data_IF_149993900255
#
_entry.id   IF_149993900255
#
_cell.length_a   1.000
_cell.length_b   1.000
_cell.length_c   1.000
_cell.angle_alpha   90.00
_cell.angle_beta   90.00
_cell.angle_gamma   90.00
#
_symmetry.space_group_name_H-M   'P 1'
#
loop_
_entity.id
_entity.type
_entity.pdbx_description
1 polymer ?
#
# COMPACT_ATOMS: atom_id res chain seq x y z
N UNK A 1 13.14 32.13 -10.47
CA UNK A 1 14.43 31.62 -10.13
C UNK A 1 15.21 31.59 -8.92
N UNK A 2 14.21 32.11 -7.77
CA UNK A 2 15.17 31.76 -6.28
C UNK A 2 14.64 30.60 -6.06
N UNK A 3 13.69 29.52 -6.68
CA UNK A 3 13.70 28.40 -5.75
C UNK A 3 14.22 27.41 -6.73
N UNK A 4 15.09 27.98 -8.23
CA UNK A 4 15.95 26.67 -8.71
C UNK A 4 17.10 26.80 -8.11
N UNK A 5 17.49 28.46 -7.66
CA UNK A 5 18.51 28.22 -6.87
C UNK A 5 18.74 27.08 -5.60
N UNK A 6 18.11 27.38 -4.69
CA UNK A 6 17.39 26.52 -3.68
C UNK A 6 17.33 25.37 -3.75
N UNK A 7 16.61 25.13 -4.95
CA UNK A 7 17.50 23.26 -5.19
C UNK A 7 18.32 22.66 -5.53
N UNK A 8 19.45 23.54 -6.39
CA UNK A 8 20.94 23.33 -6.92
C UNK A 8 21.29 23.30 -5.53
N UNK A 9 21.04 24.24 -4.40
CA UNK A 9 21.92 24.00 -2.87
C UNK A 9 22.25 22.94 -2.56
N UNK A 10 20.11 22.43 -2.61
CA UNK A 10 19.81 21.28 -1.63
C UNK A 10 20.21 19.79 -2.69
N UNK A 11 20.66 20.10 -3.71
CA UNK A 11 21.00 18.85 -4.13
C UNK A 11 22.56 18.62 -3.92
N UNK A 12 23.13 19.70 -4.41
CA UNK A 12 24.50 19.79 -4.47
C UNK A 12 25.23 19.33 -2.60
N UNK A 13 24.60 19.88 -1.77
CA UNK A 13 24.17 20.02 0.08
C UNK A 13 24.39 18.38 -0.07
N UNK A 14 23.30 17.97 -0.58
CA UNK A 14 23.18 16.40 -0.28
C UNK A 14 24.37 15.61 -1.03
N UNK A 15 24.80 16.06 -2.33
CA UNK A 15 25.79 15.13 -2.90
C UNK A 15 27.04 15.24 -2.27
N UNK A 16 27.55 15.96 -1.20
CA UNK A 16 28.54 16.65 -0.63
C UNK A 16 28.46 15.76 0.80
N UNK A 17 26.78 15.04 1.34
CA UNK A 17 26.49 14.82 2.52
C UNK A 17 26.95 13.19 2.18
N UNK A 18 26.87 12.79 0.73
CA UNK A 18 26.82 11.75 0.22
C UNK A 18 27.98 10.77 0.14
N UNK A 19 28.72 11.80 -0.30
CA UNK A 19 30.94 11.89 -0.34
C UNK A 19 30.98 11.93 0.80
N UNK A 20 30.90 12.39 1.74
CA UNK A 20 31.28 12.61 3.19
C UNK A 20 31.01 11.36 3.69
N UNK A 21 29.63 10.79 3.72
CA UNK A 21 29.03 9.62 4.12
C UNK A 21 29.83 8.51 3.40
N UNK A 22 30.33 8.33 2.29
CA UNK A 22 31.22 7.31 1.88
C UNK A 22 32.64 6.90 2.81
N UNK A 23 33.07 7.87 3.31
CA UNK A 23 34.12 8.47 3.92
C UNK A 23 33.57 7.36 5.29
N UNK A 24 32.33 7.57 5.68
CA UNK A 24 31.93 6.35 7.25
C UNK A 24 31.53 5.19 6.82
N UNK A 25 31.58 4.49 5.67
CA UNK A 25 30.66 2.96 5.26
C UNK A 25 31.17 2.35 5.79
N UNK A 26 30.51 1.45 6.50
CA UNK A 26 31.28 0.43 7.33
C UNK A 26 31.32 0.15 9.03
N UNK A 27 31.34 1.80 9.02
CA UNK A 27 31.43 1.96 10.69
C UNK A 27 30.92 1.58 11.38
N UNK A 28 30.84 0.88 12.57
CA UNK A 28 29.75 1.18 13.66
C UNK A 28 29.41 2.15 14.46
N UNK A 29 27.99 2.58 14.59
CA UNK A 29 27.48 4.07 15.08
C UNK A 29 27.25 3.84 16.13
N UNK A 30 26.60 2.98 16.90
CA UNK A 30 26.06 2.78 18.11
C UNK A 30 27.04 2.70 19.31
N UNK A 31 27.94 3.60 20.00
CA UNK A 31 28.25 3.73 21.21
C UNK A 31 28.85 4.83 22.00
N UNK A 32 28.16 6.16 21.69
CA UNK A 32 28.46 7.54 22.39
C UNK A 32 27.58 8.32 22.87
N UNK A 33 26.56 7.96 22.76
CA UNK A 33 25.29 8.99 23.56
C UNK A 33 24.18 7.96 24.18
N UNK A 34 24.05 8.56 25.60
CA UNK A 34 23.10 8.10 26.83
C UNK A 34 21.98 7.75 25.61
N UNK A 35 20.85 6.78 26.56
CA UNK A 35 19.14 6.78 26.12
C UNK A 35 18.46 8.08 26.08
N UNK A 36 18.95 8.41 27.24
CA UNK A 36 18.24 9.81 28.20
C UNK A 36 18.60 10.72 26.96
N UNK A 37 19.74 11.06 26.40
CA UNK A 37 20.70 12.53 25.42
C UNK A 37 20.09 12.24 23.85
N UNK A 38 19.86 10.56 23.63
CA UNK A 38 19.32 10.93 22.35
C UNK A 38 17.42 11.14 22.26
N UNK A 39 16.99 10.29 22.82
CA UNK A 39 15.66 10.85 23.71
C UNK A 39 15.39 12.16 23.54
N UNK A 40 16.24 12.70 24.63
CA UNK A 40 16.44 14.31 24.97
C UNK A 40 16.35 15.35 23.62
N UNK A 41 17.07 14.46 22.80
CA UNK A 41 18.00 15.10 21.15
C UNK A 41 16.67 15.03 20.23
N UNK A 42 16.54 13.92 20.04
CA UNK A 42 14.79 13.96 19.24
C UNK A 42 13.77 14.50 19.72
N UNK A 43 13.39 14.19 21.16
CA UNK A 43 12.56 15.24 21.58
C UNK A 43 12.75 16.88 21.14
N UNK A 44 13.95 17.65 21.80
CA UNK A 44 14.26 18.60 21.84
C UNK A 44 14.39 18.79 20.26
N UNK A 45 14.52 17.94 19.47
CA UNK A 45 13.88 18.50 17.98
C UNK A 45 12.85 18.63 17.00
N UNK A 46 12.31 17.26 18.45
CA UNK A 46 10.97 17.67 18.18
C UNK A 46 10.08 18.81 18.54
N UNK A 47 10.32 19.77 19.43
CA UNK A 47 10.14 20.95 20.37
C UNK A 47 10.20 22.02 19.50
N UNK A 48 11.05 21.69 18.56
CA UNK A 48 11.77 22.90 17.44
C UNK A 48 11.10 23.36 16.85
N UNK A 49 10.40 22.07 16.07
CA UNK A 49 9.31 22.02 15.06
C UNK A 49 8.37 22.44 15.51
N UNK A 50 7.60 23.68 15.91
CA UNK A 50 6.55 23.86 16.38
C UNK A 50 5.05 22.85 16.51
N UNK A 51 4.98 22.90 17.87
CA UNK A 51 3.47 21.74 17.46
C UNK A 51 2.05 22.01 17.12
N UNK A 52 2.25 23.35 16.39
CA UNK A 52 0.89 23.85 15.99
C UNK A 52 1.61 23.78 13.89
N UNK A 53 1.97 22.97 13.86
CA UNK A 53 2.03 23.01 11.98
C UNK A 53 1.08 22.12 12.18
N UNK A 54 0.11 20.96 12.51
CA UNK A 54 -0.89 20.45 12.29
C UNK A 54 -2.25 20.95 12.46
N UNK A 55 -2.28 22.10 12.92
CA UNK A 55 -3.20 23.39 13.02
C UNK A 55 -2.93 24.52 12.98
N UNK A 56 -1.98 24.84 11.85
CA UNK A 56 -1.86 26.23 11.15
C UNK A 56 -2.10 25.76 9.71
N UNK A 57 -2.59 27.26 9.06
CA UNK A 57 -2.40 27.27 7.47
C UNK A 57 -1.16 27.19 6.72
N UNK A 58 -0.97 26.47 5.85
CA UNK A 58 0.20 26.31 5.50
C UNK A 58 1.47 27.26 4.57
N UNK A 59 2.45 27.51 5.28
CA UNK A 59 3.64 27.97 4.94
C UNK A 59 4.15 27.89 3.50
N UNK A 60 3.81 26.74 2.92
CA UNK A 60 4.69 26.39 1.58
C UNK A 60 5.58 25.56 1.60
N UNK A 61 5.79 24.92 3.07
CA UNK A 61 6.97 23.62 3.22
C UNK A 61 6.99 22.50 2.41
N UNK A 62 8.04 22.95 1.54
CA UNK A 62 8.75 21.84 0.63
C UNK A 62 9.34 20.83 1.53
N UNK A 63 8.85 19.30 1.15
CA UNK A 63 9.87 18.27 1.31
C UNK A 63 10.59 17.47 0.90
N UNK A 64 11.94 17.22 0.30
CA UNK A 64 12.27 17.00 -0.49
C UNK A 64 13.37 15.60 -0.53
N UNK A 65 12.35 14.31 -1.01
CA UNK A 65 12.72 13.03 -0.67
C UNK A 65 13.94 12.95 -2.17
N UNK A 66 14.96 12.24 -1.73
CA UNK A 66 16.13 11.90 -2.87
C UNK A 66 16.10 10.26 -2.80
N UNK A 67 15.62 9.52 -4.06
CA UNK A 67 16.05 8.22 -4.34
C UNK A 67 16.71 7.91 -4.17
N UNK A 68 17.36 6.66 -3.70
CA UNK A 68 18.49 6.50 -3.83
C UNK A 68 19.28 5.71 -4.85
N UNK A 69 20.24 5.05 -4.89
CA UNK A 69 20.81 4.02 -6.18
C UNK A 69 19.69 2.89 -6.04
N UNK A 70 19.37 2.54 -6.90
CA UNK A 70 18.33 1.23 -6.75
C UNK A 70 18.90 0.39 -6.72
N UNK A 71 17.69 -0.46 -5.83
CA UNK A 71 18.48 -1.91 -5.49
C UNK A 71 16.96 -2.92 -5.12
N UNK A 72 16.70 -3.90 -5.21
CA UNK A 72 15.96 -4.66 -5.06
C UNK A 72 15.00 -4.77 -3.35
N UNK A 73 13.92 -4.62 -3.70
CA UNK A 73 12.91 -5.39 -2.06
C UNK A 73 13.52 -6.50 -1.29
N UNK A 74 13.37 -6.78 -0.19
CA UNK A 74 13.55 -8.09 0.10
C UNK A 74 12.00 -8.89 -0.36
N UNK A 75 12.54 -10.15 -0.36
CA UNK A 75 11.74 -11.31 -1.07
C UNK A 75 11.40 -12.61 -0.21
N UNK A 76 12.62 -12.35 1.07
CA UNK A 76 12.54 -13.24 1.88
C UNK A 76 11.39 -12.85 2.87
N UNK A 77 11.02 -13.97 3.65
CA UNK A 77 9.66 -13.56 4.69
C UNK A 77 10.62 -13.24 5.89
N UNK A 78 10.17 -11.79 6.65
CA UNK A 78 10.82 -11.64 7.79
C UNK A 78 10.98 -12.79 8.37
N UNK A 79 10.35 -13.78 8.80
CA UNK A 79 10.46 -15.05 9.75
C UNK A 79 11.77 -15.80 9.79
N UNK A 80 12.04 -15.81 7.84
CA UNK A 80 13.03 -16.60 7.68
C UNK A 80 14.39 -16.12 7.96
N UNK A 81 14.63 -14.18 8.09
CA UNK A 81 15.78 -13.95 7.85
C UNK A 81 16.12 -13.81 9.54
N UNK A 82 17.49 -13.88 9.46
CA UNK A 82 18.60 -13.65 10.62
C UNK A 82 18.45 -12.50 11.93
N UNK A 83 18.05 -12.87 12.60
CA UNK A 83 17.91 -11.50 13.42
C UNK A 83 19.19 -10.47 13.73
N UNK A 84 19.27 -9.62 13.65
CA UNK A 84 20.72 -8.13 13.96
C UNK A 84 20.03 -7.01 15.32
N UNK A 85 20.89 -7.03 15.99
CA UNK A 85 20.48 -5.92 16.86
C UNK A 85 20.75 -4.49 16.48
N UNK A 86 20.27 -3.35 16.61
CA UNK A 86 20.64 -1.85 16.32
C UNK A 86 22.03 -1.77 16.19
N UNK A 87 22.29 -1.97 17.44
CA UNK A 87 23.86 -2.23 17.71
C UNK A 87 25.09 -3.17 16.73
N UNK A 88 24.48 -3.88 15.99
CA UNK A 88 25.03 -4.29 14.83
C UNK A 88 24.88 -3.24 13.80
N UNK A 89 24.30 -2.40 13.79
CA UNK A 89 23.87 -1.63 12.27
C UNK A 89 25.29 -1.26 11.71
N UNK A 90 26.17 -0.83 10.51
CA UNK A 90 26.32 -0.44 10.10
C UNK A 90 25.97 0.53 8.82
N UNK A 91 26.77 1.94 9.20
CA UNK A 91 26.44 2.79 7.80
C UNK A 91 26.93 2.59 6.83
N UNK A 92 25.90 3.31 5.89
CA UNK A 92 25.93 2.82 3.90
C UNK A 92 26.33 1.47 3.35
N UNK A 93 25.47 0.36 5.07
CA UNK A 93 25.40 -0.63 4.35
C UNK A 93 24.22 -1.27 4.65
N UNK A 94 23.66 -2.10 3.07
CA UNK A 94 22.34 -3.22 3.55
C UNK A 94 22.93 -4.49 4.37
N UNK A 95 22.05 -4.65 5.01
CA UNK A 95 22.15 -5.95 5.97
C UNK A 95 21.37 -6.87 5.39
N UNK A 96 21.67 -7.71 3.96
CA UNK A 96 20.89 -8.64 3.30
C UNK A 96 20.85 -10.05 3.96
N UNK A 97 20.26 -10.53 4.22
CA UNK A 97 19.83 -11.61 4.94
C UNK A 97 19.23 -11.47 6.53
N UNK A 98 19.30 -10.19 6.83
CA UNK A 98 19.11 -9.66 8.32
C UNK A 98 17.74 -9.03 8.81
N UNK A 99 17.16 -9.79 9.42
CA UNK A 99 15.64 -8.51 10.20
C UNK A 99 15.82 -8.35 11.21
N UNK A 100 15.66 -6.79 11.19
CA UNK A 100 15.63 -5.96 12.78
C UNK A 100 14.34 -6.06 13.32
N UNK A 101 14.11 -6.04 14.66
CA UNK A 101 13.15 -6.00 15.12
C UNK A 101 13.08 -4.79 16.60
N UNK A 102 11.92 -3.79 15.61
CA UNK A 102 11.75 -2.58 16.90
C UNK A 102 10.53 -2.37 17.24
N UNK A 103 10.32 -1.52 18.26
CA UNK A 103 9.41 -0.90 18.63
C UNK A 103 9.47 0.58 18.46
N UNK A 104 8.56 1.09 17.99
CA UNK A 104 8.23 2.68 18.03
C UNK A 104 7.79 3.13 19.66
N UNK A 105 9.01 4.32 20.14
CA UNK A 105 8.59 4.52 21.04
C UNK A 105 8.23 6.75 20.79
N UNK A 106 8.76 7.07 19.75
CA UNK A 106 8.35 8.34 19.57
C UNK A 106 7.36 8.76 18.79
N UNK A 107 6.52 9.87 19.07
CA UNK A 107 5.79 10.17 17.93
C UNK A 107 6.55 10.55 16.69
N UNK A 108 5.08 9.29 16.04
CA UNK A 108 5.60 9.65 14.17
C UNK A 108 5.21 10.37 13.48
N UNK A 109 6.11 11.54 12.82
CA UNK A 109 6.05 12.83 11.92
C UNK A 109 6.06 11.59 10.46
N UNK A 110 5.09 12.42 9.73
CA UNK A 110 5.04 13.17 8.06
C UNK A 110 6.00 14.63 8.05
N UNK A 111 7.37 14.01 7.34
CA UNK A 111 8.49 14.93 6.49
C UNK A 111 8.42 14.46 5.65
N UNK A 112 9.44 13.71 4.43
CA UNK A 112 9.88 13.15 3.44
C UNK A 112 9.20 11.73 3.52
N UNK A 113 9.07 11.04 4.06
CA UNK A 113 8.56 10.11 4.77
C UNK A 113 7.98 9.79 5.58
N UNK A 114 7.76 8.50 6.14
CA UNK A 114 6.81 8.88 7.91
C UNK A 114 8.28 8.39 8.73
N UNK A 115 8.58 9.36 9.86
CA UNK A 115 9.64 8.46 10.67
C UNK A 115 8.98 8.89 12.13
N UNK A 116 9.72 7.87 12.90
CA UNK A 116 9.55 7.41 14.16
C UNK A 116 10.95 6.91 14.97
N UNK A 117 10.93 7.48 16.16
CA UNK A 117 11.99 6.73 17.03
C UNK A 117 11.91 5.45 17.15
N UNK A 118 12.59 4.60 17.51
CA UNK A 118 12.55 3.15 17.57
C UNK A 118 13.53 3.15 18.56
N UNK A 119 13.30 1.45 19.65
CA UNK A 119 13.98 1.06 19.92
C UNK A 119 14.14 -0.69 19.39
N UNK A 120 15.17 -0.70 19.68
CA UNK A 120 15.09 -2.60 20.04
C UNK A 120 15.01 -3.15 21.21
N UNK A 121 14.76 -4.51 21.31
CA UNK A 121 15.10 -5.57 22.32
C UNK A 121 15.97 -5.25 23.75
N UNK A 122 17.01 -4.87 23.00
CA UNK A 122 18.38 -4.36 24.22
C UNK A 122 18.05 -3.23 24.66
N UNK A 123 17.53 -2.79 23.68
CA UNK A 123 17.37 -0.94 24.42
C UNK A 123 17.92 -0.05 23.73
N UNK A 124 18.52 0.00 22.52
CA UNK A 124 19.80 0.25 21.91
C UNK A 124 18.40 1.32 21.06
N UNK A 125 18.65 2.72 20.64
CA UNK A 125 17.87 3.45 19.55
C UNK A 125 18.62 3.98 18.34
N UNK A 126 17.41 3.87 17.37
CA UNK A 126 17.35 4.82 16.07
C UNK A 126 16.46 5.55 15.72
N UNK A 127 16.37 6.25 14.97
CA UNK A 127 15.41 6.98 14.04
C UNK A 127 15.30 6.01 12.80
N UNK A 128 14.06 5.71 12.55
CA UNK A 128 13.21 5.14 11.21
C UNK A 128 12.48 6.13 10.32
N UNK A 129 12.91 5.96 9.33
CA UNK A 129 11.85 6.02 8.13
C UNK A 129 11.78 5.65 6.98
N UNK A 130 10.01 5.72 6.63
CA UNK A 130 9.40 4.90 5.54
C UNK A 130 9.23 5.92 4.94
N UNK A 131 9.55 5.45 3.40
CA UNK A 131 8.89 6.27 2.24
C UNK A 131 8.13 5.16 1.35
N UNK A 132 7.52 6.15 0.34
CA UNK A 132 6.30 5.32 -0.82
C UNK A 132 5.28 4.65 -0.09
N UNK A 133 4.58 5.03 0.72
CA UNK A 133 3.46 4.97 1.99
C UNK A 133 2.43 5.55 1.30
N UNK A 134 1.35 5.00 1.67
CA UNK A 134 -0.06 5.65 1.46
C UNK A 134 -0.53 6.83 2.02
N UNK A 135 -0.33 8.01 0.92
CA UNK A 135 -0.37 9.33 1.51
C UNK A 135 -2.07 9.77 2.41
N UNK A 136 -3.34 9.06 1.85
CA UNK A 136 -4.08 8.99 2.83
C UNK A 136 -4.10 8.57 4.21
N UNK A 137 -2.96 8.18 4.36
CA UNK A 137 -3.03 7.26 6.22
C UNK A 137 -2.22 8.88 7.07
N UNK A 138 -2.59 8.75 8.43
CA UNK A 138 -2.20 9.80 8.78
C UNK A 138 -0.75 8.78 9.62
N UNK A 139 0.25 9.65 9.93
CA UNK A 139 1.55 9.47 10.35
C UNK A 139 1.39 8.20 12.06
N UNK A 140 0.58 8.72 12.18
CA UNK A 140 0.28 7.45 13.20
C UNK A 140 -0.42 5.92 12.86
N UNK A 141 -0.79 6.05 11.82
CA UNK A 141 -1.69 4.85 11.10
C UNK A 141 -0.36 4.04 10.68
N UNK A 142 0.12 4.53 10.39
CA UNK A 142 1.29 4.30 9.73
C UNK A 142 2.78 3.89 9.99
N UNK A 143 2.92 4.15 11.23
CA UNK A 143 4.04 4.46 12.31
C UNK A 143 3.51 4.51 13.58
N UNK A 144 2.45 3.47 13.97
CA UNK A 144 1.51 4.11 15.36
C UNK A 144 2.85 3.80 16.34
N UNK A 145 2.60 4.73 18.02
CA UNK A 145 3.15 4.74 18.97
C UNK A 145 3.28 3.15 19.52
N UNK A 146 4.37 3.00 20.01
CA UNK A 146 4.22 1.55 20.91
C UNK A 146 3.80 0.46 20.33
N UNK A 147 4.08 0.34 18.92
CA UNK A 147 3.60 -1.02 17.40
C UNK A 147 5.30 -1.64 17.71
N UNK A 148 5.58 -2.48 17.06
CA UNK A 148 6.31 -3.73 16.69
C UNK A 148 6.97 -3.56 15.08
N UNK A 149 7.62 -3.78 14.59
CA UNK A 149 7.86 -3.83 13.25
C UNK A 149 9.19 -4.47 13.02
N UNK A 150 8.67 -5.65 11.98
CA UNK A 150 10.33 -5.93 11.60
C UNK A 150 10.95 -5.33 10.17
N UNK A 151 11.99 -4.53 10.38
CA UNK A 151 12.71 -4.08 9.45
C UNK A 151 13.34 -5.22 8.50
N UNK A 152 13.20 -6.08 7.41
CA UNK A 152 13.81 -7.07 6.61
C UNK A 152 14.59 -5.68 5.97
N UNK A 153 16.39 -6.69 5.78
CA UNK A 153 17.40 -6.24 4.62
C UNK A 153 17.74 -4.70 5.56
N UNK A 154 17.85 -4.48 6.85
CA UNK A 154 17.89 -3.00 7.00
C UNK A 154 18.84 -2.02 6.47
N UNK A 155 18.51 -0.99 6.27
CA UNK A 155 19.61 0.32 5.62
C UNK A 155 20.03 0.97 6.61
N UNK A 156 21.08 1.76 6.90
CA UNK A 156 21.32 2.58 7.76
C UNK A 156 22.40 3.63 6.74
N UNK A 157 21.46 4.41 6.59
CA UNK A 157 22.01 6.03 6.36
C UNK A 157 22.62 7.08 7.02
N UNK A 158 23.32 8.07 7.29
CA UNK A 158 23.83 9.24 7.29
C UNK A 158 22.54 10.19 6.91
N UNK A 159 22.01 10.62 7.32
CA UNK A 159 21.15 12.22 6.80
C UNK A 159 21.65 13.76 7.48
N UNK A 160 21.32 14.59 6.87
CA UNK A 160 21.69 15.76 8.16
C UNK A 160 21.55 15.99 9.36
N UNK A 161 19.99 15.15 9.70
CA UNK A 161 19.58 15.18 10.97
C UNK A 161 20.40 14.18 12.07
N UNK A 162 21.45 13.31 11.51
CA UNK A 162 21.84 11.92 11.90
C UNK A 162 21.88 11.09 11.01
N UNK A 163 22.07 9.47 11.41
CA UNK A 163 21.85 8.31 11.24
C UNK A 163 20.52 7.39 11.26
N UNK A 164 20.01 7.12 10.19
CA UNK A 164 18.42 6.85 10.25
C UNK A 164 18.33 5.45 9.46
N UNK A 165 18.04 4.72 9.55
CA UNK A 165 17.44 3.35 9.40
C UNK A 165 16.45 3.62 8.33
N UNK A 166 16.54 3.11 6.76
CA UNK A 166 15.81 3.88 5.79
C UNK A 166 14.91 2.78 5.16
N UNK A 167 13.92 3.17 4.84
CA UNK A 167 12.80 2.03 4.48
C UNK A 167 12.21 2.75 2.93
N UNK A 168 13.09 2.14 1.63
CA UNK A 168 12.49 2.54 0.28
C UNK A 168 11.07 1.95 -0.12
N UNK A 169 11.81 0.94 0.39
CA UNK A 169 10.45 -0.29 -0.50
C UNK A 169 9.13 -0.60 0.87
N UNK A 170 8.17 0.31 0.90
CA UNK A 170 7.23 -0.36 2.02
C UNK A 170 7.10 -1.74 2.54
N UNK A 171 7.31 -3.09 1.55
CA UNK A 171 7.14 -4.13 1.78
C UNK A 171 8.12 -4.75 2.56
N UNK A 172 9.00 -4.10 3.07
CA UNK A 172 10.29 -4.27 3.73
C UNK A 172 10.01 -3.69 5.12
N UNK A 173 8.88 -3.02 5.64
CA UNK A 173 8.55 -2.94 7.14
C UNK A 173 7.27 -3.69 7.17
N UNK A 174 7.19 -4.76 8.25
CA UNK A 174 6.85 -6.03 8.37
C UNK A 174 6.09 -5.21 9.85
N UNK A 175 4.65 -5.45 10.15
CA UNK A 175 3.89 -4.77 11.21
C UNK A 175 4.06 -6.71 12.18
N UNK A 176 4.52 -6.39 13.41
CA UNK A 176 4.83 -7.74 14.13
C UNK A 176 3.59 -7.32 15.09
N UNK A 177 2.68 -8.54 15.18
CA UNK A 177 1.43 -8.72 16.75
C UNK A 177 2.45 -9.06 17.55
N UNK A 178 1.26 -8.81 18.53
CA UNK A 178 1.31 -9.51 19.65
C UNK A 178 0.70 -11.33 19.20
N UNK A 179 1.51 -12.27 19.98
CA UNK A 179 1.32 -13.87 19.28
C UNK A 179 1.86 -13.85 18.41
N UNK A 180 2.69 -13.20 17.34
CA UNK A 180 3.72 -13.46 16.33
C UNK A 180 4.66 -14.18 17.36
N UNK A 181 5.44 -15.01 16.11
CA UNK A 181 6.93 -15.69 16.76
C UNK A 181 8.06 -15.09 16.37
N UNK A 182 7.91 -13.79 15.78
CA UNK A 182 8.42 -12.89 16.00
C UNK A 182 8.77 -11.81 16.81
N UNK A 183 7.86 -11.29 17.21
CA UNK A 183 7.24 -10.66 18.96
C UNK A 183 8.73 -11.62 19.86
N UNK A 184 9.90 -10.09 20.39
CA UNK A 184 10.67 -10.35 20.87
C UNK A 184 9.69 -10.23 22.85
N UNK A 185 10.12 -11.33 23.61
CA UNK A 185 9.85 -11.32 25.19
C UNK A 185 9.79 -10.09 25.90
N UNK A 186 10.65 -8.81 25.51
CA UNK A 186 10.68 -7.69 25.83
C UNK A 186 9.78 -6.96 25.54
N UNK A 187 8.77 -7.08 24.61
CA UNK A 187 7.87 -6.51 23.74
C UNK A 187 7.05 -6.90 23.57
N UNK A 188 6.37 -7.59 24.08
CA UNK A 188 5.51 -8.22 24.74
C UNK A 188 3.89 -7.33 26.00
N UNK A 189 3.06 -7.30 24.77
CA UNK A 189 2.39 -6.02 25.72
C UNK A 189 1.36 -7.03 26.99
N UNK A 190 1.05 -6.19 27.88
CA UNK A 190 0.75 -6.91 29.60
C UNK A 190 -0.29 -7.40 29.21
N UNK A 191 -0.62 -8.76 29.98
CA UNK A 191 -2.22 -9.43 30.19
C UNK A 191 -3.45 -9.02 29.65
N UNK A 192 -3.86 -7.85 29.54
CA UNK A 192 -4.79 -7.46 29.54
C UNK A 192 -5.18 -7.51 27.82
N UNK A 193 -4.41 -7.01 26.89
CA UNK A 193 -4.49 -7.47 25.50
C UNK A 193 -4.64 -9.41 24.89
N UNK A 194 -4.10 -10.13 26.11
CA UNK A 194 -3.52 -11.75 25.94
C UNK A 194 -5.21 -12.03 26.51
N UNK A 195 -6.17 -11.45 26.89
CA UNK A 195 -7.16 -11.59 27.34
C UNK A 195 -8.62 -11.60 26.69
N UNK A 196 -8.52 -10.63 25.72
CA UNK A 196 -9.70 -10.55 24.52
C UNK A 196 -9.63 -11.29 23.58
N UNK A 197 -10.88 -11.37 23.89
CA UNK A 197 -11.84 -12.88 22.81
C UNK A 197 -11.65 -12.35 21.44
N UNK A 198 -12.13 -13.46 20.61
CA UNK A 198 -12.42 -13.11 19.32
C UNK A 198 -13.38 -11.51 18.73
N UNK A 199 -14.58 -12.27 19.53
CA UNK A 199 -15.76 -11.03 19.84
C UNK A 199 -15.36 -9.53 20.17
N UNK A 200 -14.45 -9.64 21.19
CA UNK A 200 -13.96 -8.41 21.75
C UNK A 200 -12.97 -7.71 20.46
N UNK A 201 -12.58 -8.03 19.67
CA UNK A 201 -11.49 -7.88 18.87
C UNK A 201 -12.38 -7.36 17.73
N UNK A 202 -13.64 -8.38 17.42
CA UNK A 202 -15.38 -7.55 16.58
C UNK A 202 -15.21 -6.47 16.83
N UNK A 203 -15.84 -6.52 18.13
CA UNK A 203 -16.33 -5.11 18.70
C UNK A 203 -15.48 -4.11 18.50
N UNK A 204 -14.46 -3.91 18.85
CA UNK A 204 -13.33 -3.10 18.33
C UNK A 204 -13.42 -2.53 17.05
N UNK A 205 -13.03 -3.30 15.90
CA UNK A 205 -12.80 -3.29 14.50
C UNK A 205 -14.37 -2.61 14.13
N UNK A 206 -15.30 -2.95 14.96
CA UNK A 206 -16.34 -2.20 14.80
C UNK A 206 -16.62 -0.59 15.10
N UNK A 207 -16.27 -0.60 16.03
CA UNK A 207 -16.64 1.06 16.45
C UNK A 207 -14.86 1.42 15.80
N UNK A 208 -13.85 0.60 15.31
CA UNK A 208 -12.79 1.56 14.45
C UNK A 208 -13.55 2.00 12.93
N UNK A 209 -14.19 1.22 12.57
CA UNK A 209 -15.32 1.53 11.12
C UNK A 209 -16.06 2.05 11.05
N UNK A 210 -16.98 1.95 12.33
CA UNK A 210 -17.81 3.35 12.23
C UNK A 210 -17.20 4.75 12.81
N UNK A 211 -16.01 4.95 13.27
CA UNK A 211 -15.00 5.67 13.43
C UNK A 211 -14.49 6.19 11.94
N UNK A 212 -14.66 5.37 10.98
CA UNK A 212 -14.11 5.46 9.79
C UNK A 212 -12.39 5.82 9.74
N UNK A 213 -11.94 4.81 10.89
CA UNK A 213 -10.21 4.30 11.02
C UNK A 213 -9.83 3.19 10.47
N UNK A 214 -10.15 3.09 9.53
CA UNK A 214 -10.60 1.70 8.45
C UNK A 214 -9.16 1.34 8.79
N UNK A 215 -7.78 1.39 9.02
CA UNK A 215 -6.89 0.44 9.59
C UNK A 215 -7.09 0.11 10.49
N UNK A 216 -7.49 1.08 11.89
CA UNK A 216 -7.64 0.38 12.96
C UNK A 216 -8.38 -0.52 12.89
N UNK A 217 -9.46 -0.69 12.27
CA UNK A 217 -10.57 -1.64 12.08
C UNK A 217 -9.82 -2.84 11.26
N UNK A 218 -9.31 -2.79 10.21
CA UNK A 218 -8.21 -4.16 9.63
C UNK A 218 -7.57 -4.57 10.65
N UNK A 219 -6.73 -3.77 11.54
CA UNK A 219 -5.86 -4.33 12.53
C UNK A 219 -6.66 -5.18 13.68
N UNK A 220 -7.70 -4.76 14.10
CA UNK A 220 -8.37 -5.60 15.28
C UNK A 220 -9.03 -6.76 14.55
N UNK A 221 -9.43 -6.46 13.04
CA UNK A 221 -10.19 -7.78 12.90
C UNK A 221 -9.21 -8.73 12.55
N UNK A 222 -8.14 -8.62 12.04
CA UNK A 222 -7.07 -9.40 11.90
C UNK A 222 -6.46 -10.40 13.01
N UNK A 223 -6.71 -9.35 14.21
CA UNK A 223 -5.89 -9.74 15.74
C UNK A 223 -7.26 -10.79 15.97
N UNK A 224 -8.57 -10.21 15.74
CA UNK A 224 -9.26 -11.22 16.44
C UNK A 224 -9.57 -12.74 15.29
N UNK A 225 -8.88 -12.46 14.40
CA UNK A 225 -8.41 -14.11 13.58
C UNK A 225 -7.50 -14.84 14.03
N UNK A 226 -6.59 -13.93 14.34
CA UNK A 226 -5.21 -15.07 15.20
C UNK A 226 -5.60 -15.79 16.66
N UNK A 227 -6.59 -15.07 17.46
CA UNK A 227 -7.40 -16.00 18.75
C UNK A 227 -8.41 -16.79 17.85
N UNK A 228 -8.83 -16.92 16.84
CA UNK A 228 -10.28 -17.76 16.74
C UNK A 228 -9.91 -18.97 16.67
N UNK A 229 -10.16 -20.09 17.94
CA UNK A 229 -9.97 -21.72 17.90
C UNK A 229 -11.17 -22.52 16.65
N UNK A 230 -11.01 -23.34 16.35
CA UNK A 230 -11.73 -24.15 15.38
C UNK A 230 -13.47 -24.03 15.64
N UNK A 231 -13.66 -23.89 16.98
CA UNK A 231 -15.21 -23.71 17.83
C UNK A 231 -15.41 -22.57 17.62
N UNK A 232 -14.81 -21.46 17.18
CA UNK A 232 -15.24 -20.21 16.48
C UNK A 232 -15.63 -19.81 15.20
N UNK A 233 -16.44 -20.85 14.10
CA UNK A 233 -16.15 -20.49 13.18
C UNK A 233 -17.18 -19.50 12.54
N UNK A 234 -18.67 -18.99 13.42
CA UNK A 234 -18.91 -18.24 13.25
C UNK A 234 -18.50 -16.56 13.15
N UNK A 235 -17.89 -16.54 14.15
CA UNK A 235 -17.21 -14.91 14.78
C UNK A 235 -15.85 -15.20 13.59
N UNK A 236 -15.34 -16.23 13.34
CA UNK A 236 -14.56 -15.75 12.56
C UNK A 236 -14.79 -15.54 10.88
N UNK A 237 -15.88 -16.14 10.57
CA UNK A 237 -16.74 -15.70 9.51
C UNK A 237 -16.92 -14.38 9.33
N UNK A 238 -17.19 -13.95 10.60
CA UNK A 238 -18.31 -12.48 10.84
C UNK A 238 -16.75 -11.50 10.51
N UNK A 239 -15.44 -11.47 11.05
CA UNK A 239 -14.38 -11.08 11.22
C UNK A 239 -14.02 -11.14 9.84
N UNK A 240 -13.73 -11.78 9.01
CA UNK A 240 -13.37 -11.76 7.42
C UNK A 240 -14.19 -11.57 6.88
N UNK A 241 -15.60 -11.11 7.06
CA UNK A 241 -17.06 -10.44 6.24
C UNK A 241 -16.53 -8.89 6.17
N UNK A 242 -16.36 -8.72 8.15
CA UNK A 242 -15.90 -7.26 8.37
C UNK A 242 -14.46 -6.63 7.45
N UNK A 243 -13.59 -7.26 8.13
CA UNK A 243 -11.99 -6.73 6.94
C UNK A 243 -12.02 -6.89 5.36
N UNK A 244 -12.87 -8.00 4.61
CA UNK A 244 -13.43 -7.71 3.29
C UNK A 244 -14.24 -6.44 3.09
N UNK A 245 -14.76 -5.86 4.34
CA UNK A 245 -15.49 -4.67 3.72
C UNK A 245 -14.26 -3.21 3.68
N UNK A 246 -13.33 -3.67 4.64
CA UNK A 246 -12.46 -2.35 5.33
C UNK A 246 -11.81 -2.60 3.52
N UNK A 247 -11.07 -3.81 3.67
CA UNK A 247 -10.24 -3.88 2.44
C UNK A 247 -10.93 -3.31 1.78
N UNK A 248 -12.21 -2.66 1.18
CA UNK A 248 -12.35 -2.52 0.13
C UNK A 248 -12.05 -1.02 0.15
N UNK A 249 -12.35 -0.22 1.30
CA UNK A 249 -12.37 1.21 1.16
C UNK A 249 -10.88 1.26 1.59
N UNK A 250 -9.85 0.56 2.03
CA UNK A 250 -7.95 0.81 2.26
C UNK A 250 -8.07 0.42 0.24
N UNK A 251 -8.92 -0.04 -0.45
CA UNK A 251 -8.43 -0.04 -2.20
C UNK A 251 -7.61 -1.57 -2.07
N UNK A 252 -7.77 -2.66 -1.09
CA UNK A 252 -6.55 -3.88 -1.08
C UNK A 252 -7.61 -4.91 -1.60
N UNK A 253 -7.98 -4.59 -2.93
CA UNK A 253 -9.03 -5.76 -3.38
C UNK A 253 -8.91 -7.09 -3.46
N UNK A 254 -7.57 -7.41 -3.93
CA UNK A 254 -6.79 -8.89 -3.51
C UNK A 254 -7.38 -8.89 -2.31
N UNK A 255 -6.95 -8.74 -1.54
CA UNK A 255 -7.38 -9.17 0.24
C UNK A 255 -8.93 -9.44 0.63
N UNK A 256 -9.68 -7.76 0.12
CA UNK A 256 -10.72 -8.09 0.32
C UNK A 256 -11.33 -9.22 -0.75
N UNK A 257 -10.94 -9.79 -1.80
CA UNK A 257 -11.54 -10.73 -2.21
C UNK A 257 -11.45 -12.28 -2.21
N UNK A 258 -9.92 -11.98 -1.49
CA UNK A 258 -9.87 -13.32 -0.64
C UNK A 258 -10.68 -13.48 0.45
N UNK A 259 -10.86 -12.67 1.68
CA UNK A 259 -11.84 -12.77 2.49
C UNK A 259 -13.28 -12.93 2.42
N UNK A 260 -14.03 -12.18 0.87
CA UNK A 260 -14.60 -12.43 0.60
C UNK A 260 -15.79 -13.75 0.53
N UNK A 261 -13.94 -14.70 -0.48
CA UNK A 261 -14.63 -15.94 -0.98
C UNK A 261 -14.74 -16.94 0.09
N UNK A 262 -13.73 -16.40 0.89
CA UNK A 262 -13.35 -17.73 2.34
C UNK A 262 -14.79 -17.80 3.51
N UNK A 263 -15.76 -16.40 3.24
CA UNK A 263 -17.02 -16.43 3.85
C UNK A 263 -18.32 -17.07 2.95
N UNK A 264 -18.07 -17.15 1.62
CA UNK A 264 -18.90 -18.12 1.15
C UNK A 264 -19.62 -19.20 1.70
N UNK A 265 -20.41 -19.94 1.72
CA UNK A 265 -20.61 -21.44 2.68
C UNK A 265 -20.76 -22.52 1.17
N UNK A 266 -21.60 -22.08 0.02
CA UNK A 266 -21.73 -22.73 -0.56
C UNK A 266 -21.26 -22.29 -2.31
N UNK A 267 -20.76 -22.89 -2.80
CA UNK A 267 -20.48 -22.55 -4.15
C UNK A 267 -21.37 -22.99 -5.41
N UNK A 268 -22.17 -23.74 -4.70
CA UNK A 268 -23.31 -24.35 -5.62
C UNK A 268 -24.62 -24.43 -4.71
N UNK A 269 -25.65 -23.42 -5.63
CA UNK A 269 -26.61 -23.11 -5.00
C UNK A 269 -27.55 -24.43 -4.66
N UNK A 270 -27.31 -26.15 -5.34
CA UNK A 270 -27.84 -26.67 -4.96
C UNK A 270 -27.57 -27.31 -3.54
N UNK A 271 -26.63 -27.20 -2.64
CA UNK A 271 -26.10 -27.28 -1.42
C UNK A 271 -27.03 -26.14 -0.54
N UNK A 272 -27.97 -25.43 -0.93
CA UNK A 272 -29.29 -24.70 0.14
C UNK A 272 -30.30 -26.52 0.28
N UNK A 273 -30.24 -26.39 1.61
CA UNK A 273 -31.40 -27.42 2.09
C UNK A 273 -32.67 -26.82 2.06
N UNK A 274 -33.15 -25.56 2.24
CA UNK A 274 -34.40 -24.82 1.99
C UNK A 274 -34.27 -23.21 0.83
N UNK A 275 -35.59 -22.72 0.79
CA UNK A 275 -35.95 -21.81 0.20
C UNK A 275 -35.21 -20.38 1.39
N UNK A 276 -35.57 -21.01 3.12
CA UNK A 276 -35.13 -19.84 4.03
C UNK A 276 -33.53 -19.89 4.83
N UNK A 277 -33.23 -20.43 3.93
CA UNK A 277 -31.53 -20.99 4.61
C UNK A 277 -30.70 -19.95 4.81
N UNK A 278 -30.27 -20.01 6.14
CA UNK A 278 -29.67 -18.39 6.52
C UNK A 278 -28.36 -18.08 6.11
N UNK A 279 -28.25 -19.61 5.24
CA UNK A 279 -26.51 -19.32 4.49
C UNK A 279 -26.60 -18.39 3.66
N UNK A 280 -27.94 -18.12 2.56
CA UNK A 280 -28.60 -17.20 1.71
C UNK A 280 -27.94 -15.95 2.13
N UNK A 281 -28.75 -15.50 2.84
CA UNK A 281 -27.91 -13.95 3.18
C UNK A 281 -26.67 -14.18 3.68
N UNK A 282 -26.24 -14.59 3.64
CA UNK A 282 -24.86 -14.41 4.89
C UNK A 282 -23.63 -14.52 3.06
N UNK A 283 -23.92 -15.54 2.12
CA UNK A 283 -23.61 -16.10 0.97
C UNK A 283 -23.62 -14.40 -0.18
N UNK A 284 -25.00 -13.67 -0.07
CA UNK A 284 -25.39 -12.91 -0.55
C UNK A 284 -24.42 -11.55 -0.35
N UNK A 285 -24.21 -11.28 1.16
CA UNK A 285 -23.53 -10.04 1.43
C UNK A 285 -22.02 -10.86 0.52
N UNK A 286 -21.29 -12.08 1.06
CA UNK A 286 -19.96 -12.24 0.15
C UNK A 286 -19.98 -12.16 -1.04
N UNK A 287 -21.09 -12.53 -1.57
CA UNK A 287 -21.33 -12.06 -3.20
C UNK A 287 -20.94 -11.06 -3.63
N UNK A 288 -21.77 -10.26 -2.98
CA UNK A 288 -21.25 -8.56 -3.22
C UNK A 288 -20.48 -8.14 -2.73
N UNK A 289 -19.87 -8.31 -1.87
CA UNK A 289 -18.47 -7.97 -1.48
C UNK A 289 -17.04 -8.39 -2.28
N UNK A 290 -17.19 -9.64 -3.20
CA UNK A 290 -16.25 -10.13 -3.85
C UNK A 290 -16.72 -9.74 -5.03
N UNK A 291 -17.87 -9.30 -5.42
CA UNK A 291 -18.07 -8.75 -6.98
C UNK A 291 -17.57 -7.33 -6.68
N UNK A 292 -17.84 -6.30 -5.98
CA UNK A 292 -16.96 -5.27 -5.63
C UNK A 292 -15.56 -5.56 -5.88
N UNK A 293 -15.20 -6.23 -5.19
CA UNK A 293 -13.56 -6.01 -5.11
C UNK A 293 -13.09 -6.88 -6.38
N UNK A 294 -13.28 -7.81 -7.32
CA UNK A 294 -13.94 -8.12 -8.60
C UNK A 294 -13.77 -6.96 -9.25
N UNK A 295 -14.44 -6.22 -9.64
CA UNK A 295 -14.67 -5.04 -10.43
C UNK A 295 -13.87 -4.15 -10.45
N UNK A 296 -13.20 -3.50 -9.13
CA UNK A 296 -11.72 -2.60 -8.91
C UNK A 296 -10.88 -3.54 -9.34
N UNK A 297 -10.82 -4.65 -9.54
CA UNK A 297 -9.53 -5.37 -10.43
C UNK A 297 -9.47 -5.74 -11.30
N UNK A 298 -10.64 -5.06 -12.32
CA UNK A 298 -11.17 -5.34 -13.63
C UNK A 298 -11.08 -6.94 -14.13
N UNK A 299 -11.91 -7.88 -12.71
CA UNK A 299 -12.33 -8.85 -13.32
C UNK A 299 -13.79 -8.69 -13.68
N UNK A 300 -14.25 -8.54 -14.79
CA UNK A 300 -15.24 -8.48 -15.38
C UNK A 300 -16.53 -9.37 -15.04
N UNK A 301 -16.06 -10.50 -15.69
CA UNK A 301 -16.75 -11.74 -15.71
C UNK A 301 -17.15 -12.64 -13.96
N UNK A 302 -15.97 -12.26 -13.97
CA UNK A 302 -15.78 -12.73 -12.21
C UNK A 302 -16.92 -12.17 -11.23
N UNK A 303 -16.59 -10.69 -11.59
CA UNK A 303 -17.69 -9.46 -10.98
C UNK A 303 -19.14 -9.73 -11.11
N UNK A 304 -19.09 -9.63 -12.27
CA UNK A 304 -20.69 -10.50 -12.82
C UNK A 304 -21.28 -11.52 -11.76
N UNK A 305 -20.39 -12.47 -12.02
CA UNK A 305 -21.03 -13.47 -11.75
C UNK A 305 -21.21 -13.72 -10.16
N UNK A 306 -20.14 -13.10 -9.08
CA UNK A 306 -20.43 -12.35 -8.08
C UNK A 306 -21.76 -11.92 -7.44
N UNK A 307 -22.36 -10.84 -8.65
CA UNK A 307 -23.39 -9.55 -8.32
C UNK A 307 -24.51 -10.41 -8.64
N UNK A 308 -24.71 -11.80 -9.53
CA UNK A 308 -25.41 -12.69 -10.33
C UNK A 308 -25.95 -13.38 -8.79
N UNK A 309 -24.80 -13.75 -8.63
CA UNK A 309 -24.87 -14.83 -6.88
C UNK A 309 -25.46 -13.78 -5.72
N UNK A 310 -25.56 -12.71 -5.51
CA UNK A 310 -25.79 -11.55 -4.49
C UNK A 310 -26.62 -11.19 -5.14
N UNK A 311 -27.47 -10.78 -6.10
CA UNK A 311 -28.66 -10.28 -6.51
C UNK A 311 -29.55 -11.52 -6.22
N UNK A 312 -29.46 -13.18 -6.47
CA UNK A 312 -30.13 -14.28 -6.53
C UNK A 312 -30.86 -14.55 -4.65
N UNK A 313 -29.88 -14.40 -3.87
CA UNK A 313 -29.56 -14.44 -2.37
C UNK A 313 -30.42 -13.59 -1.24
N UNK A 314 -30.28 -11.83 -2.07
CA UNK A 314 -30.39 -10.97 -1.56
C UNK A 314 -32.41 -10.55 -1.66
N UNK A 315 -32.23 -9.32 -0.13
CA UNK A 315 -33.78 -9.18 -0.19
C UNK A 315 -33.76 -7.99 -1.16
N UNK A 316 -35.13 -7.61 -1.54
CA UNK A 316 -35.27 -6.44 -2.34
C UNK A 316 -34.56 -5.54 -2.61
N UNK A 317 -34.16 -4.53 -1.51
CA UNK A 317 -32.90 -3.66 -1.09
C UNK A 317 -31.39 -3.97 -1.55
N UNK A 318 -31.18 -5.06 -1.25
CA UNK A 318 -29.51 -6.04 -2.12
C UNK A 318 -29.65 -6.52 -3.63
N UNK A 319 -31.00 -7.11 -3.49
CA UNK A 319 -31.62 -7.72 -5.36
C UNK A 319 -31.06 -5.98 -6.25
N UNK A 320 -31.96 -4.99 -5.83
CA UNK A 320 -31.49 -3.69 -6.73
C UNK A 320 -29.50 -3.15 -6.58
N UNK A 321 -29.58 -3.29 -5.51
CA UNK A 321 -28.09 -3.21 -5.38
C UNK A 321 -27.15 -3.64 -6.55
N UNK A 322 -27.38 -4.95 -5.98
CA UNK A 322 -26.69 -5.98 -6.93
C UNK A 322 -26.98 -5.71 -8.40
N UNK A 323 -28.41 -5.58 -8.69
CA UNK A 323 -28.98 -5.19 -10.09
C UNK A 323 -28.42 -3.88 -10.66
N UNK A 324 -28.07 -3.38 -10.04
CA UNK A 324 -27.34 -1.89 -10.39
C UNK A 324 -25.77 -1.88 -11.00
N UNK A 325 -24.63 -2.91 -10.27
CA UNK A 325 -23.87 -3.29 -9.93
C UNK A 325 -23.70 -4.22 -11.34
N UNK A 326 -24.51 -4.99 -11.47
CA UNK A 326 -24.57 -5.99 -12.74
C UNK A 326 -24.81 -4.96 -14.46
N UNK A 327 -25.47 -4.16 -13.92
CA UNK A 327 -26.08 -3.01 -15.36
C UNK A 327 -23.99 -2.47 -15.44
N UNK A 328 -23.85 -2.10 -14.70
CA UNK A 328 -22.40 -1.17 -14.65
C UNK A 328 -21.19 -1.96 -14.78
N UNK A 329 -21.48 -3.29 -14.44
CA UNK A 329 -20.83 -4.30 -15.20
C UNK A 329 -20.43 -4.97 -16.72
N UNK A 330 -21.77 -4.66 -17.18
CA UNK A 330 -22.17 -5.09 -18.12
C UNK A 330 -21.34 -4.40 -19.57
N UNK A 331 -21.83 -3.03 -18.91
CA UNK A 331 -21.53 -1.77 -19.88
C UNK A 331 -19.50 -2.10 -19.78
N UNK A 332 -18.92 -2.09 -18.90
CA UNK A 332 -17.47 -2.62 -18.73
C UNK A 332 -16.74 -3.63 -20.07
N UNK A 333 -18.26 -4.99 -19.87
CA UNK A 333 -17.53 -5.87 -20.86
C UNK A 333 -18.33 -5.56 -21.85
N UNK A 334 -19.40 -4.77 -22.09
CA UNK A 334 -19.34 -4.82 -23.66
C UNK A 334 -18.62 -3.41 -24.33
N UNK A 335 -17.32 -2.50 -23.32
CA UNK A 335 -16.68 -1.85 -23.56
C UNK A 335 -15.57 -2.67 -24.49
N UNK A 336 -14.75 -3.61 -23.22
CA UNK A 336 -13.68 -4.56 -23.44
C UNK A 336 -13.85 -5.15 -24.97
N UNK A 337 -15.16 -5.83 -24.95
CA UNK A 337 -15.56 -6.83 -26.27
C UNK A 337 -15.57 -5.92 -27.24
N UNK A 338 -16.70 -5.23 -27.41
CA UNK A 338 -17.44 -4.53 -28.42
C UNK A 338 -16.94 -3.31 -29.02
N UNK A 339 -15.85 -2.58 -27.92
CA UNK A 339 -15.78 -1.20 -28.09
C UNK A 339 -17.17 -0.32 -28.11
N UNK A 340 -17.71 -0.41 -27.30
CA UNK A 340 -19.29 0.03 -26.76
C UNK A 340 -19.23 1.29 -26.05
N UNK A 341 -18.74 1.90 -26.40
CA UNK A 341 -18.43 3.32 -25.14
C UNK A 341 -19.29 4.49 -25.98
N UNK A 342 -20.19 5.24 -25.28
CA UNK A 342 -20.67 6.30 -25.36
C UNK A 342 -19.82 7.49 -25.28
N UNK A 343 -18.63 7.83 -26.13
CA UNK A 343 -18.26 9.58 -25.82
C UNK A 343 -19.12 10.51 -25.35
N UNK A 344 -20.01 10.88 -25.98
CA UNK A 344 -20.41 11.84 -25.21
C UNK A 344 -21.16 12.03 -24.09
N UNK A 345 -21.97 10.85 -23.44
CA UNK A 345 -22.09 10.89 -21.97
C UNK A 345 -20.85 10.71 -21.23
N UNK A 346 -19.47 10.24 -21.59
CA UNK A 346 -17.98 10.24 -21.16
C UNK A 346 -17.82 11.46 -20.92
N UNK A 347 -17.90 12.54 -21.87
CA UNK A 347 -17.50 13.94 -22.14
C UNK A 347 -18.45 14.71 -21.16
N UNK A 348 -19.75 14.22 -21.18
CA UNK A 348 -20.93 15.17 -20.01
C UNK A 348 -20.39 14.56 -18.19
N UNK A 349 -20.38 13.65 -18.49
CA UNK A 349 -19.69 12.87 -17.10
C UNK A 349 -18.40 13.47 -16.35
N UNK A 350 -17.78 14.01 -17.65
CA UNK A 350 -16.22 14.84 -16.74
C UNK A 350 -16.50 15.60 -16.26
N UNK A 351 -15.45 16.07 -15.05
CA UNK A 351 -15.81 17.43 -14.23
C UNK A 351 -14.57 17.54 -13.70
N UNK A 352 -14.32 18.69 -12.88
CA UNK A 352 -13.29 18.53 -11.50
C UNK A 352 -13.50 17.98 -10.58
N UNK A 353 -14.99 17.55 -10.27
CA UNK A 353 -15.46 16.42 -9.40
C UNK A 353 -15.31 15.27 -9.49
N UNK A 354 -15.41 14.93 -10.98
CA UNK A 354 -15.50 13.71 -11.46
C UNK A 354 -14.27 13.52 -12.62
N UNK A 355 -13.24 13.39 -11.83
CA UNK A 355 -12.02 12.85 -13.18
C UNK A 355 -11.80 11.80 -12.84
N UNK A 356 -12.11 10.68 -12.73
CA UNK A 356 -11.85 9.59 -12.60
C UNK A 356 -12.68 8.91 -13.05
N UNK A 357 -12.87 8.72 -14.40
CA UNK A 357 -14.19 8.12 -15.52
C UNK A 357 -14.42 6.92 -15.28
N UNK A 358 -15.31 5.59 -14.90
CA UNK A 358 -15.64 4.13 -14.78
C UNK A 358 -15.54 4.34 -16.38
N UNK A 359 -14.57 3.39 -16.72
CA UNK A 359 -14.75 2.66 -18.14
C UNK A 359 -13.61 1.59 -18.23
N UNK A 360 -13.82 0.56 -19.01
CA UNK A 360 -12.83 -0.49 -19.32
C UNK A 360 -11.94 0.06 -20.74
N UNK A 361 -10.78 -0.63 -20.28
CA UNK A 361 -9.79 -0.62 -21.46
C UNK A 361 -10.26 -1.71 -22.78
N UNK A 362 -10.50 -1.06 -24.06
CA UNK A 362 -10.53 -1.77 -25.35
C UNK A 362 -9.09 -1.87 -26.19
N UNK A 363 -8.48 -2.89 -25.70
CA UNK A 363 -7.11 -2.99 -26.48
C UNK A 363 -7.32 -4.67 -26.83
N UNK A 364 -8.65 -5.33 -27.39
CA UNK A 364 -8.18 -6.45 -27.64
C UNK A 364 -7.84 -6.76 -29.40
N UNK A 365 -8.02 -5.65 -29.85
CA UNK A 365 -7.88 -6.01 -31.76
C UNK A 365 -6.96 -5.70 -32.56
N UNK A 366 -5.25 -5.28 -31.09
CA UNK A 366 -4.06 -5.20 -30.72
C UNK A 366 -3.14 -6.17 -30.39
N UNK A 367 -1.91 -6.05 -30.69
CA UNK A 367 -0.93 -6.84 -29.76
C UNK A 367 0.44 -6.00 -29.62
N UNK A 368 0.67 -5.97 -28.76
CA UNK A 368 2.82 -5.57 -28.46
C UNK A 368 3.42 -6.87 -29.70
N UNK A 369 4.36 -6.55 -30.17
CA UNK A 369 5.32 -7.05 -30.69
C UNK A 369 6.52 -6.35 -30.66
N UNK A 370 7.26 -7.01 -31.87
CA UNK A 370 9.33 -7.14 -31.93
C UNK A 370 8.93 -6.01 -33.23
N UNK A 371 9.18 -4.97 -33.47
CA UNK A 371 9.33 -3.75 -34.63
C UNK A 371 10.30 -4.04 -35.23
N UNK A 372 11.57 -4.79 -34.95
CA UNK A 372 12.91 -4.56 -34.90
C UNK A 372 13.81 -3.52 -34.64
N UNK A 373 14.44 -2.84 -35.28
CA UNK A 373 14.90 -1.92 -35.15
C UNK A 373 14.61 -0.60 -34.65
N UNK A 374 12.92 -0.68 -34.44
CA UNK A 374 12.02 0.27 -33.79
C UNK A 374 11.84 -0.41 -32.59
N UNK A 375 12.19 -1.36 -32.18
CA UNK A 375 11.74 -1.84 -30.64
C UNK A 375 10.67 -2.21 -30.59
N UNK A 376 9.84 -2.28 -28.99
CA UNK A 376 8.50 -2.83 -28.86
C UNK A 376 7.34 -1.97 -29.93
N UNK A 377 6.68 -2.30 -30.74
CA UNK A 377 5.35 -1.70 -31.58
C UNK A 377 3.95 -2.64 -31.11
N UNK A 378 3.10 -1.65 -31.31
CA UNK A 378 1.71 -2.70 -31.08
C UNK A 378 0.71 -2.30 -32.65
N UNK A 379 0.87 -3.50 -33.11
CA UNK A 379 0.00 -3.96 -34.19
C UNK A 379 -1.18 -4.31 -34.11
N UNK A 380 -2.41 -4.14 -35.01
CA UNK A 380 -3.14 -4.68 -35.40
C UNK A 380 -3.50 -6.36 -35.21
N UNK A 381 -4.87 -6.74 -35.05
CA UNK A 381 -4.91 -8.12 -35.16
C UNK A 381 -5.75 -8.16 -35.95
N UNK A 382 -6.83 -7.23 -37.09
CA UNK A 382 -7.78 -7.24 -37.71
C UNK A 382 -7.37 -6.27 -38.34
N UNK A 383 -8.18 -6.13 -39.68
CA UNK A 383 -8.50 -4.74 -40.52
C UNK A 383 -9.06 -3.98 -39.86
N UNK A 384 -9.25 -3.04 -40.16
CA UNK A 384 -9.49 -1.70 -39.71
C UNK A 384 -10.33 -1.16 -40.68
N UNK A 385 -11.84 -0.89 -40.59
CA UNK A 385 -12.28 0.14 -41.56
C UNK A 385 -12.52 1.66 -41.05
N UNK A 386 -12.38 2.30 -42.24
CA UNK A 386 -12.86 4.50 -41.60
C UNK A 386 -13.54 4.13 -40.35
N UNK A 387 -13.56 4.88 -39.12
CA UNK A 387 -14.16 4.79 -38.13
C UNK A 387 -13.80 4.21 -37.23
N UNK A 388 -13.65 2.63 -37.20
CA UNK A 388 -13.64 2.38 -36.22
C UNK A 388 -12.17 2.65 -34.99
N UNK A 389 -13.23 2.20 -33.99
CA UNK A 389 -12.11 2.59 -32.51
C UNK A 389 -11.32 1.43 -32.72
N UNK A 390 -10.11 2.07 -32.98
CA UNK A 390 -8.49 0.75 -32.75
C UNK A 390 -8.32 0.62 -30.98
N UNK A 391 -8.27 1.59 -30.42
CA UNK A 391 -7.68 1.42 -28.78
C UNK A 391 -8.40 2.00 -27.85
N UNK A 392 -9.52 2.09 -26.99
CA UNK A 392 -9.72 3.15 -25.89
C UNK A 392 -8.60 2.01 -24.53
N UNK A 393 -7.71 2.51 -23.92
CA UNK A 393 -7.19 2.85 -22.79
C UNK A 393 -7.30 3.99 -21.46
N UNK A 394 -8.02 3.28 -20.77
CA UNK A 394 -7.84 3.51 -19.34
C UNK A 394 -6.08 3.42 -18.56
N UNK A 395 -5.63 4.82 -18.05
CA UNK A 395 -4.11 4.57 -17.31
C UNK A 395 -4.67 3.88 -16.34
N UNK A 396 -3.15 2.87 -16.18
CA UNK A 396 -3.02 2.34 -14.73
C UNK A 396 -2.97 2.72 -13.17
N UNK A 397 -2.63 4.16 -13.78
CA UNK A 397 -3.22 5.44 -12.67
C UNK A 397 -3.21 6.43 -13.01
N UNK A 398 -3.89 7.56 -11.93
CA UNK A 398 -3.95 8.71 -12.26
C UNK A 398 -3.72 9.53 -11.12
N UNK A 399 -2.97 10.81 -11.37
CA UNK A 399 -3.11 11.31 -10.05
C UNK A 399 -3.52 12.98 -10.54
N UNK A 400 -4.28 13.99 -9.24
CA UNK A 400 -4.82 14.89 -9.65
C UNK A 400 -4.61 16.06 -8.69
N UNK A 401 -4.39 17.29 -8.89
CA UNK A 401 -4.38 18.38 -8.22
C UNK A 401 -4.86 18.41 -6.96
N UNK A 402 -6.20 18.08 -7.08
CA UNK A 402 -6.73 17.80 -5.31
C UNK A 402 -6.37 17.02 -4.27
N UNK A 403 -5.57 15.83 -4.77
CA UNK A 403 -4.54 14.82 -4.33
C UNK A 403 -3.68 15.27 -3.85
N UNK A 404 -3.19 16.11 -4.43
CA UNK A 404 -1.52 16.69 -3.62
C UNK A 404 -2.57 17.40 -2.17
N UNK A 405 -2.11 16.65 -1.01
CA UNK A 405 -2.38 16.71 0.05
C UNK A 405 -1.31 18.09 0.65
N UNK A 406 -2.02 18.32 2.24
CA UNK A 406 -1.42 19.63 2.19
C UNK A 406 0.29 20.17 2.15
N UNK A 407 1.29 19.18 1.79
CA UNK A 407 2.61 19.40 1.41
C UNK A 407 2.85 18.87 0.34
N UNK A 408 3.86 19.43 -0.73
CA UNK A 408 4.54 19.26 -2.32
C UNK A 408 6.05 18.44 -1.48
N UNK A 409 5.91 17.45 -1.61
CA UNK A 409 7.41 16.73 -1.86
C UNK A 409 7.74 16.60 -3.23
N UNK A 410 9.21 17.03 -3.16
CA UNK A 410 10.17 16.67 -4.49
C UNK A 410 10.61 15.89 -4.38
N UNK A 411 11.08 14.93 -5.67
CA UNK A 411 11.55 13.45 -5.97
C UNK A 411 13.13 13.92 -6.67
N UNK A 412 13.98 13.53 -6.19
CA UNK A 412 15.10 13.54 -6.72
C UNK A 412 15.58 12.25 -7.07
N UNK A 413 15.58 11.95 -8.56
CA UNK A 413 15.57 10.20 -8.85
C UNK A 413 17.08 10.32 -8.87
N UNK A 414 18.15 10.00 -8.19
CA UNK A 414 19.51 9.70 -7.87
C UNK A 414 20.05 8.95 -9.62
N UNK A 415 19.26 8.35 -9.92
CA UNK A 415 19.46 7.58 -11.04
C UNK A 415 19.37 7.65 -12.48
N UNK A 416 18.49 8.71 -12.42
CA UNK A 416 18.06 9.29 -14.07
C UNK A 416 18.58 10.97 -13.96
N UNK A 417 18.56 11.03 -12.61
CA UNK A 417 19.28 12.62 -12.66
C UNK A 417 18.16 13.71 -12.98
N UNK A 418 16.38 13.07 -12.37
CA UNK A 418 15.71 13.92 -12.81
C UNK A 418 15.37 14.27 -11.02
N UNK A 419 14.36 15.38 -11.27
CA UNK A 419 13.39 15.54 -10.25
C UNK A 419 11.82 15.52 -10.21
N UNK A 420 11.05 15.30 -10.25
CA UNK A 420 9.59 15.31 -10.40
C UNK A 420 9.25 15.85 -8.94
N UNK A 421 7.74 16.65 -9.15
CA UNK A 421 7.60 17.60 -8.13
C UNK A 421 5.82 17.03 -8.12
N UNK A 422 5.34 17.37 -6.76
CA UNK A 422 3.95 17.91 -7.00
C UNK A 422 2.91 16.60 -7.50
N UNK A 423 2.32 16.59 -8.18
CA UNK A 423 1.26 15.18 -8.51
C UNK A 423 1.86 14.51 -9.60
N UNK A 424 3.38 14.59 -9.80
CA UNK A 424 4.15 13.43 -10.59
C UNK A 424 4.42 12.39 -9.36
N UNK A 425 4.60 12.69 -7.91
CA UNK A 425 4.89 12.11 -7.19
C UNK A 425 3.93 11.65 -5.98
N UNK A 426 2.60 12.00 -6.09
CA UNK A 426 1.22 10.98 -5.88
C UNK A 426 1.06 9.99 -7.00
N UNK A 427 1.52 10.48 -8.25
CA UNK A 427 1.41 9.20 -9.20
C UNK A 427 1.83 8.19 -8.70
N UNK A 428 3.42 8.21 -8.42
CA UNK A 428 4.62 7.41 -7.69
C UNK A 428 3.46 6.62 -7.09
N UNK A 429 3.19 7.38 -5.67
CA UNK A 429 2.76 6.89 -4.52
C UNK A 429 1.25 6.12 -4.84
N UNK A 430 0.52 6.59 -5.29
CA UNK A 430 -0.62 6.16 -5.84
C UNK A 430 -0.57 4.37 -6.81
N UNK A 431 0.52 4.64 -7.73
CA UNK A 431 0.80 3.18 -8.42
C UNK A 431 1.72 2.17 -7.36
N UNK A 432 2.70 2.91 -6.45
CA UNK A 432 3.15 1.82 -5.15
C UNK A 432 2.37 0.90 -4.43
N UNK A 433 1.08 2.17 -3.79
CA UNK A 433 0.02 1.35 -3.02
C UNK A 433 -0.74 0.44 -4.00
N UNK A 434 -1.17 1.03 -5.22
CA UNK A 434 -1.93 -0.02 -6.07
C UNK A 434 -1.35 -1.34 -6.30
N UNK A 435 0.12 -1.06 -6.42
CA UNK A 435 0.92 -2.39 -6.74
C UNK A 435 1.03 -4.01 -5.30
N UNK A 436 1.59 -2.83 -4.50
CA UNK A 436 1.86 -3.68 -3.15
C UNK A 436 0.45 -4.22 -2.78
N UNK A 437 -0.97 -3.59 -2.74
CA UNK A 437 -1.89 -3.85 -2.28
C UNK A 437 -2.62 -5.05 -3.05
N UNK A 438 -2.74 -4.65 -5.05
CA UNK A 438 -2.90 -5.77 -5.65
C UNK A 438 -2.02 -6.11 -6.74
N UNK A 439 -1.12 -6.78 -6.30
CA UNK A 439 -0.79 -7.79 -6.96
C UNK A 439 -0.96 -8.82 -8.52
N UNK A 440 -2.04 -9.15 -7.97
CA UNK A 440 -2.86 -9.34 -9.37
C UNK A 440 -2.45 -8.66 -10.73
N UNK A 441 -2.78 -6.96 -10.39
CA UNK A 441 -2.78 -6.51 -11.09
C UNK A 441 -0.88 -5.91 -11.54
N UNK A 442 0.01 -6.58 -10.92
CA UNK A 442 1.05 -5.94 -10.84
C UNK A 442 1.91 -6.65 -12.07
N UNK A 443 1.46 -7.40 -12.83
CA UNK A 443 2.27 -8.29 -13.83
C UNK A 443 1.98 -7.23 -15.26
N UNK A 444 0.80 -7.09 -15.32
CA UNK A 444 -0.10 -5.83 -16.32
C UNK A 444 0.69 -4.23 -15.85
N UNK A 445 1.40 -4.16 -15.34
CA UNK A 445 1.92 -2.77 -15.06
C UNK A 445 3.35 -2.91 -15.67
N UNK A 446 3.97 -3.78 -14.79
CA UNK A 446 5.45 -4.53 -15.03
C UNK A 446 6.36 -5.16 -16.61
N UNK A 447 4.63 -5.03 -16.52
CA UNK A 447 4.46 -5.46 -18.82
C UNK A 447 4.36 -4.37 -19.74
N UNK A 448 4.27 -2.98 -18.96
CA UNK A 448 4.35 -1.78 -19.93
C UNK A 448 5.95 -1.44 -20.33
N UNK A 449 6.32 -0.36 -21.12
CA UNK A 449 7.54 0.19 -21.54
C UNK A 449 8.01 1.23 -20.52
N UNK A 450 9.20 0.62 -20.02
CA UNK A 450 9.77 1.37 -18.90
C UNK A 450 10.98 2.42 -19.28
N UNK A 451 11.21 2.38 -20.48
CA UNK A 451 12.46 2.68 -21.12
C UNK A 451 13.72 2.25 -20.72
N UNK A 452 13.90 0.44 -20.64
CA UNK A 452 14.62 -0.52 -20.18
C UNK A 452 15.51 0.01 -19.20
N UNK A 453 14.97 -0.30 -17.95
CA UNK A 453 15.47 -0.48 -16.45
C UNK A 453 15.94 -1.61 -16.84
N UNK A 454 16.70 -2.23 -15.83
CA UNK A 454 16.71 -3.34 -15.56
C UNK A 454 15.78 -3.68 -13.95
N UNK A 455 15.04 -4.41 -14.19
CA UNK A 455 14.39 -4.83 -12.93
C UNK A 455 15.08 -5.85 -12.03
N UNK A 456 14.95 -5.28 -10.86
CA UNK A 456 15.85 -5.74 -9.63
C UNK A 456 15.02 -6.92 -9.33
N UNK A 457 13.29 -7.27 -8.90
CA UNK A 457 12.59 -8.20 -8.82
C UNK A 457 11.74 -8.03 -9.63
N UNK A 458 10.81 -9.28 -9.41
CA UNK A 458 9.54 -9.86 -10.00
C UNK A 458 8.82 -9.31 -9.07
N UNK A 459 7.28 -8.43 -9.25
CA UNK A 459 6.26 -8.71 -7.85
C UNK A 459 6.34 -9.87 -7.45
N UNK A 460 6.53 -10.31 -5.64
CA UNK A 460 6.02 -11.60 -5.23
C UNK A 460 5.35 -11.42 -3.88
N UNK A 461 4.67 -11.98 -3.83
CA UNK A 461 3.52 -11.83 -2.69
C UNK A 461 4.63 -12.98 -1.22
N UNK A 462 5.06 -11.86 -0.44
CA UNK A 462 5.60 -11.80 0.57
C UNK A 462 5.31 -11.11 2.50
N UNK A 463 5.23 -11.67 3.17
CA UNK A 463 4.39 -11.13 4.59
C UNK A 463 3.43 -10.45 4.11
N UNK A 464 2.40 -10.92 3.23
CA UNK A 464 1.20 -10.18 2.98
C UNK A 464 0.74 -9.34 2.18
N UNK A 465 1.78 -8.78 1.53
CA UNK A 465 1.93 -7.68 0.51
C UNK A 465 2.73 -8.12 -0.81
N UNK A 466 2.78 -7.00 -2.09
CA UNK A 466 3.63 -7.76 -2.52
C UNK A 466 4.95 -6.96 -2.84
N UNK A 467 6.11 -7.49 -2.27
CA UNK A 467 7.67 -7.12 -2.92
C UNK A 467 7.47 -6.87 -4.45
N UNK A 468 7.21 -5.19 -4.55
CA UNK A 468 7.48 -4.93 -5.99
C UNK A 468 9.19 -3.55 -5.96
N UNK A 469 9.50 -3.65 -7.02
CA UNK A 469 10.91 -2.58 -7.10
C UNK A 469 10.00 -1.49 -7.36
N UNK A 470 10.49 -0.45 -6.62
CA UNK A 470 9.46 0.71 -6.77
C UNK A 470 10.35 1.33 -7.22
N UNK A 471 11.79 1.45 -8.06
CA UNK A 471 12.13 1.55 -9.13
C UNK A 471 12.14 1.63 -10.06
N UNK A 472 11.30 0.35 -10.88
CA UNK A 472 10.52 0.21 -11.61
C UNK A 472 9.36 1.25 -11.95
N UNK A 473 8.44 0.74 -10.63
CA UNK A 473 7.42 2.10 -10.56
C UNK A 473 7.26 3.18 -10.91
#
# INVERSE_FOLDING_TARGET
MEQHALWASLTEQQRQLLRNAGALEGLPLVDKMSQEDLVRMFVKMSSLVDESIDTQPDTGQQSFYSMPKAYPPSTTPAAELSLLALSGLRLGTRHTGKVLIVRTIGHPKSNEGVESTVKDEFGSVAQLAIYNTDRLLKADELLPTDAVFAAKEPYYEMTFDGACLRVDHPSDLVRVYPGDTLMPKGFQRGVSELSKTPEDWKGEGNLAYLAKCYSAAEMAYSQGLMKCSEQDDKVRRDLYRNRALVNIFLRRYDLALKDAKYTMYCQDEKLYQSDDDPRKASDARAGYRAGRAAYELESWVDARSYFERARTFSEKAGREDAGRQLERTAARIAEVDDAAYDFEAMSRSASKLCNRLDHASHIKHVAKGDAGDRGRGLFAKRDFKPGNLIICEKAFGTAHLDEEGHRTVAFHNTNTCCTARGIQTSLLYNIVQKLLHNSSQAHRFFDLCDGGYSTQCKAQMVDGVAAIDIFQA
#
